data_IF_220692734767
#
_entry.id   IF_220692734767
#
_cell.length_a   1.000
_cell.length_b   1.000
_cell.length_c   1.000
_cell.angle_alpha   90.00
_cell.angle_beta   90.00
_cell.angle_gamma   90.00
#
_symmetry.space_group_name_H-M   'P 1'
#
loop_
_entity.id
_entity.type
_entity.pdbx_description
1 polymer ?
#
# COMPACT_ATOMS: atom_id res chain seq x y z
N UNK A 1 -15.08 -37.38 -12.51
CA UNK A 1 -15.81 -37.19 -10.97
C UNK A 1 -13.91 -36.77 -9.86
N UNK A 2 -14.06 -35.66 -9.59
CA UNK A 2 -13.43 -34.97 -8.73
C UNK A 2 -13.76 -33.46 -9.25
N UNK A 3 -14.20 -32.45 -8.12
CA UNK A 3 -14.42 -31.03 -8.61
C UNK A 3 -13.26 -30.34 -8.13
N UNK A 4 -13.55 -29.13 -8.17
CA UNK A 4 -12.57 -28.25 -7.31
C UNK A 4 -11.25 -27.13 -8.48
N UNK A 5 -11.14 -26.01 -8.75
CA UNK A 5 -11.39 -24.87 -7.67
C UNK A 5 -11.73 -23.69 -8.54
N UNK A 6 -12.58 -23.07 -7.77
CA UNK A 6 -13.65 -21.79 -8.23
C UNK A 6 -12.69 -20.68 -7.28
N UNK A 7 -11.75 -19.92 -8.00
CA UNK A 7 -11.12 -18.48 -7.44
C UNK A 7 -10.99 -17.03 -7.80
N UNK A 8 -11.78 -16.67 -8.60
CA UNK A 8 -11.41 -15.36 -9.28
C UNK A 8 -12.58 -14.34 -9.34
N UNK A 9 -12.63 -13.80 -7.52
CA UNK A 9 -13.79 -12.62 -8.02
C UNK A 9 -13.67 -11.73 -7.01
N UNK A 10 -12.23 -11.25 -6.42
CA UNK A 10 -12.10 -9.80 -5.63
C UNK A 10 -11.82 -9.23 -6.32
N UNK A 11 -10.49 -9.30 -7.30
CA UNK A 11 -9.52 -8.00 -8.01
C UNK A 11 -10.19 -7.04 -8.86
N UNK A 12 -11.44 -7.39 -9.62
CA UNK A 12 -11.90 -6.68 -10.41
C UNK A 12 -12.20 -5.10 -9.62
N UNK A 13 -12.62 -5.39 -8.54
CA UNK A 13 -13.90 -3.78 -7.84
C UNK A 13 -12.20 -2.87 -7.80
N UNK A 14 -11.38 -3.37 -7.27
CA UNK A 14 -10.08 -2.83 -6.21
C UNK A 14 -9.20 -1.50 -7.24
N UNK A 15 -9.55 -2.48 -8.67
CA UNK A 15 -8.78 -1.59 -10.06
C UNK A 15 -9.22 -0.36 -10.27
N UNK A 16 -10.96 -0.58 -10.42
CA UNK A 16 -11.50 0.53 -11.11
C UNK A 16 -11.35 1.32 -9.59
N UNK A 17 -11.25 1.68 -9.01
CA UNK A 17 -11.28 2.99 -8.06
C UNK A 17 -9.96 3.48 -8.24
N UNK A 18 -9.41 2.86 -8.55
CA UNK A 18 -7.59 3.04 -8.57
C UNK A 18 -7.48 4.09 -10.06
N UNK A 19 -8.29 3.16 -10.94
CA UNK A 19 -8.85 4.26 -12.57
C UNK A 19 -9.46 5.35 -12.35
N UNK A 20 -10.32 5.58 -11.39
CA UNK A 20 -11.12 6.61 -11.32
C UNK A 20 -10.81 7.55 -10.38
N UNK A 21 -9.64 7.22 -9.48
CA UNK A 21 -8.97 8.01 -8.75
C UNK A 21 -8.34 9.15 -9.79
N UNK A 22 -7.15 8.24 -10.79
CA UNK A 22 -6.06 8.70 -11.77
C UNK A 22 -7.17 9.78 -13.02
N UNK A 23 -8.22 9.01 -13.05
CA UNK A 23 -8.94 9.79 -14.12
C UNK A 23 -9.25 11.62 -13.36
N UNK A 24 -9.15 11.24 -12.21
CA UNK A 24 -9.84 12.95 -11.39
C UNK A 24 -8.45 13.63 -10.88
N UNK A 25 -7.07 13.45 -11.58
CA UNK A 25 -5.64 13.94 -11.47
C UNK A 25 -5.55 13.66 -13.16
N UNK A 26 -5.84 14.04 -13.92
CA UNK A 26 -5.40 13.59 -15.46
C UNK A 26 -4.96 14.95 -15.91
N UNK A 27 -5.89 16.17 -15.89
CA UNK A 27 -5.67 17.34 -16.23
C UNK A 27 -4.21 17.70 -15.38
N UNK A 28 -4.05 17.59 -14.15
CA UNK A 28 -3.46 17.96 -13.23
C UNK A 28 -1.85 17.43 -13.63
N UNK A 29 -1.66 16.43 -14.16
CA UNK A 29 -0.63 15.10 -14.28
C UNK A 29 -0.25 15.91 -16.12
N UNK A 30 -1.03 16.40 -17.07
CA UNK A 30 -1.02 16.56 -17.60
C UNK A 30 -0.27 18.12 -18.23
N UNK A 31 -0.54 19.59 -17.08
CA UNK A 31 -0.10 20.56 -16.58
C UNK A 31 1.16 20.44 -15.67
N UNK A 32 1.87 19.15 -15.05
CA UNK A 32 2.98 19.47 -14.44
C UNK A 32 4.00 18.14 -14.87
N UNK A 33 4.12 17.52 -15.80
CA UNK A 33 4.67 16.63 -16.37
C UNK A 33 4.56 16.64 -18.02
N UNK A 34 5.89 16.25 -18.16
CA UNK A 34 6.51 16.94 -19.66
C UNK A 34 5.76 15.16 -20.24
N UNK A 35 5.78 14.21 -19.86
CA UNK A 35 5.45 12.53 -19.41
C UNK A 35 4.44 12.08 -18.97
N UNK A 36 2.93 12.66 -18.76
CA UNK A 36 1.81 12.32 -17.71
C UNK A 36 1.48 10.86 -17.69
N UNK A 37 1.78 10.31 -19.44
CA UNK A 37 1.81 8.58 -19.01
C UNK A 37 2.74 8.04 -18.29
N UNK A 38 3.87 8.25 -18.75
CA UNK A 38 4.70 7.57 -18.24
C UNK A 38 4.77 8.21 -16.14
N UNK A 39 4.66 9.21 -15.85
CA UNK A 39 4.10 9.94 -13.74
C UNK A 39 3.54 8.52 -14.04
N UNK A 40 2.15 8.69 -14.65
CA UNK A 40 0.92 7.62 -14.41
C UNK A 40 1.26 6.05 -14.18
N UNK A 41 1.87 5.67 -15.21
CA UNK A 41 2.42 3.93 -14.93
C UNK A 41 3.64 3.82 -13.75
N UNK A 42 4.31 5.17 -13.77
CA UNK A 42 5.42 5.33 -12.12
C UNK A 42 4.63 4.82 -10.85
N UNK A 43 3.29 6.12 -10.69
CA UNK A 43 2.40 6.05 -9.47
C UNK A 43 1.85 4.57 -9.58
N UNK A 44 1.42 3.79 -10.55
CA UNK A 44 0.46 2.36 -10.82
C UNK A 44 1.65 2.00 -9.74
N UNK A 45 3.19 1.30 -10.78
CA UNK A 45 3.62 0.16 -10.52
C UNK A 45 4.23 0.79 -8.31
N UNK A 46 4.51 2.39 -8.25
CA UNK A 46 5.09 2.45 -6.31
C UNK A 46 4.01 2.30 -5.82
N UNK A 47 2.72 2.32 -5.78
CA UNK A 47 1.87 2.30 -5.23
C UNK A 47 1.23 0.60 -5.17
N UNK A 48 1.42 0.02 -6.00
CA UNK A 48 1.00 -1.56 -6.15
C UNK A 48 -0.85 -1.05 -6.57
N UNK A 49 -1.07 -0.04 -7.11
CA UNK A 49 -2.43 0.09 -7.26
C UNK A 49 -3.30 -0.20 -6.21
N UNK A 50 -2.63 0.46 -4.83
CA UNK A 50 -3.67 0.61 -3.86
C UNK A 50 -4.30 1.61 -3.81
N UNK A 51 -5.30 1.68 -3.69
CA UNK A 51 -6.49 3.22 -3.80
C UNK A 51 -6.08 4.08 -2.70
N UNK A 52 -5.63 3.89 -1.74
CA UNK A 52 -5.26 4.78 -0.79
C UNK A 52 -3.58 5.34 -0.85
N UNK A 53 -2.83 5.19 -1.27
CA UNK A 53 -1.52 5.34 -1.74
C UNK A 53 -1.44 6.01 -2.64
N UNK A 54 -2.95 5.66 -3.98
CA UNK A 54 -2.23 6.53 -5.04
C UNK A 54 -3.10 7.39 -4.58
N UNK A 55 -4.37 7.57 -3.91
CA UNK A 55 -4.92 9.17 -3.75
C UNK A 55 -4.26 10.17 -3.23
N UNK A 56 -3.09 9.73 -1.92
CA UNK A 56 -2.43 10.10 -0.98
C UNK A 56 -1.23 10.81 -2.02
N UNK A 57 -0.75 9.97 -3.10
CA UNK A 57 0.31 10.34 -4.08
C UNK A 57 0.12 11.19 -4.90
N UNK A 58 -1.12 10.91 -5.14
CA UNK A 58 -1.45 11.74 -6.17
C UNK A 58 -1.86 13.48 -6.05
N UNK A 59 -2.41 13.54 -4.83
CA UNK A 59 -3.02 14.52 -3.99
C UNK A 59 -0.86 15.45 -3.69
N UNK A 60 -0.08 15.08 -3.56
CA UNK A 60 0.80 15.23 -3.35
C UNK A 60 1.60 15.86 -4.36
N UNK A 61 2.06 15.19 -5.60
CA UNK A 61 1.59 15.19 -6.88
C UNK A 61 0.67 16.56 -7.64
N UNK A 62 -0.47 16.42 -7.37
CA UNK A 62 -1.06 17.57 -7.61
C UNK A 62 -0.52 19.18 -6.95
N UNK A 63 0.23 18.89 -6.19
CA UNK A 63 1.22 20.02 -5.48
C UNK A 63 2.23 21.03 -5.85
N UNK A 64 2.65 19.71 -6.52
CA UNK A 64 3.83 20.16 -7.74
C UNK A 64 3.77 21.27 -8.47
N UNK A 65 4.74 22.25 -8.64
CA UNK A 65 4.99 22.86 -9.87
C UNK A 65 4.93 22.18 -11.31
N UNK A 66 6.31 21.28 -11.34
CA UNK A 66 6.29 21.01 -12.29
C UNK A 66 7.40 19.56 -11.93
N UNK A 67 7.42 19.10 -13.25
CA UNK A 67 8.10 17.34 -13.27
C UNK A 67 8.86 17.62 -14.77
N UNK A 68 10.23 17.35 -14.26
CA UNK A 68 10.81 17.45 -16.21
C UNK A 68 10.65 16.21 -16.46
N UNK A 69 10.54 16.27 -17.35
CA UNK A 69 11.06 14.82 -18.25
C UNK A 69 12.34 13.50 -17.73
N UNK A 70 12.00 12.77 -17.43
CA UNK A 70 13.16 11.76 -16.79
C UNK A 70 12.84 11.84 -15.31
N UNK A 71 12.64 12.79 -14.93
CA UNK A 71 12.44 12.52 -13.43
C UNK A 71 11.28 12.42 -12.39
N UNK A 72 10.58 11.74 -13.60
CA UNK A 72 9.26 11.28 -13.27
C UNK A 72 9.07 10.16 -12.09
N UNK A 73 10.03 9.05 -12.03
CA UNK A 73 10.19 8.01 -11.33
C UNK A 73 10.99 8.38 -9.80
N UNK A 74 11.62 9.29 -10.26
CA UNK A 74 12.83 9.82 -8.96
C UNK A 74 11.78 10.58 -7.75
N UNK A 75 11.35 11.17 -8.79
CA UNK A 75 9.90 12.38 -7.81
C UNK A 75 8.96 11.77 -7.26
N UNK A 76 8.38 10.73 -8.10
CA UNK A 76 7.46 9.69 -7.14
C UNK A 76 8.09 9.09 -5.98
N UNK A 77 9.25 8.46 -6.61
CA UNK A 77 9.56 7.52 -5.26
C UNK A 77 10.58 8.50 -4.22
N UNK A 78 10.46 9.83 -4.40
CA UNK A 78 11.07 10.60 -3.51
C UNK A 78 9.75 11.06 -2.74
N UNK A 79 8.63 11.71 -3.09
CA UNK A 79 7.27 12.05 -2.22
C UNK A 79 6.48 10.52 -1.72
N UNK A 80 6.89 9.34 -1.71
CA UNK A 80 6.38 8.36 -1.41
C UNK A 80 7.46 7.75 0.12
N UNK A 81 8.32 7.92 -0.58
CA UNK A 81 9.41 8.08 0.69
C UNK A 81 9.54 8.60 2.09
N UNK A 82 9.68 10.39 1.23
CA UNK A 82 9.56 11.22 2.39
C UNK A 82 8.21 11.97 3.10
N UNK A 83 7.00 11.50 2.26
CA UNK A 83 6.02 11.97 2.63
C UNK A 83 4.74 10.83 3.17
N UNK A 84 4.87 10.01 2.38
CA UNK A 84 3.73 9.21 2.43
C UNK A 84 3.87 7.91 3.30
N UNK A 85 4.86 7.51 3.11
CA UNK A 85 5.43 6.42 3.99
C UNK A 85 5.63 6.95 5.60
N UNK A 86 6.56 7.98 5.89
CA UNK A 86 6.06 8.58 7.07
C UNK A 86 4.76 8.85 7.91
N UNK A 87 3.90 9.49 6.80
CA UNK A 87 2.96 9.54 7.19
C UNK A 87 1.87 8.41 7.78
N UNK A 88 2.01 7.80 6.84
CA UNK A 88 1.49 6.46 7.44
C UNK A 88 2.04 5.78 8.86
N UNK A 89 3.26 6.03 8.96
CA UNK A 89 3.97 5.27 9.95
C UNK A 89 3.64 6.29 10.99
N UNK A 90 3.62 7.09 11.14
CA UNK A 90 2.45 8.41 12.44
C UNK A 90 1.03 7.98 12.55
N UNK A 91 0.53 8.12 11.74
CA UNK A 91 -0.85 7.26 11.91
C UNK A 91 -1.10 6.19 12.56
N UNK A 92 -0.33 4.62 11.91
CA UNK A 92 0.01 3.99 12.85
C UNK A 92 0.19 3.78 14.34
N UNK A 93 1.30 4.86 14.53
CA UNK A 93 1.81 4.83 15.67
C UNK A 93 0.89 5.51 16.85
N UNK A 94 0.18 6.50 16.25
CA UNK A 94 -1.04 7.25 17.10
C UNK A 94 -1.72 6.24 17.66
N UNK A 95 -2.22 4.99 16.32
CA UNK A 95 -3.54 4.24 16.47
C UNK A 95 -3.28 3.21 17.67
N UNK A 96 -1.46 2.90 18.01
CA UNK A 96 -1.13 1.97 18.05
C UNK A 96 -1.20 2.00 19.91
N UNK A 97 -1.29 3.56 19.91
CA UNK A 97 -0.79 4.39 21.39
C UNK A 97 -2.26 4.21 22.16
N UNK A 98 -3.37 4.60 21.29
CA UNK A 98 -4.48 4.77 22.00
C UNK A 98 -5.21 3.60 22.45
N UNK A 99 -4.43 2.68 22.11
CA UNK A 99 -5.04 0.92 22.75
C UNK A 99 -4.40 0.95 24.56
N UNK A 100 -3.15 1.80 24.84
CA UNK A 100 -2.07 1.72 26.01
C UNK A 100 -3.01 2.68 27.24
N UNK A 101 -4.00 3.65 26.56
CA UNK A 101 -4.60 4.41 28.23
C UNK A 101 -4.95 3.63 29.09
N UNK A 102 -4.75 3.18 30.18
CA UNK A 102 -5.92 2.42 31.17
C UNK A 102 -7.00 2.98 31.37
N UNK A 103 -7.89 2.35 31.52
CA UNK A 103 -9.58 2.97 31.57
C UNK A 103 -9.61 4.32 32.48
N UNK A 104 -10.37 5.50 32.32
CA UNK A 104 -10.41 5.89 33.43
C UNK A 104 -10.97 5.33 34.83
N UNK A 105 -10.55 5.53 35.89
CA UNK A 105 -10.50 5.49 36.90
C UNK A 105 -12.07 5.82 36.94
N UNK A 106 -13.20 5.23 37.65
CA UNK A 106 -14.25 5.72 38.19
C UNK A 106 -14.28 7.05 39.31
N UNK A 107 -14.48 8.31 38.54
CA UNK A 107 -14.25 9.01 39.38
C UNK A 107 -15.53 8.88 40.60
N UNK A 108 -14.97 8.67 41.90
CA UNK A 108 -15.97 8.81 43.00
C UNK A 108 -16.96 10.42 42.92
N UNK A 109 -18.10 10.39 42.28
CA UNK A 109 -19.03 11.34 42.10
C UNK A 109 -18.88 11.65 43.63
N UNK A 110 -18.69 13.02 44.04
CA UNK A 110 -19.23 13.42 45.22
C UNK A 110 -20.98 13.62 45.22
N UNK A 111 -21.37 12.76 46.14
CA UNK A 111 -22.64 13.17 46.38
C UNK A 111 -23.59 14.63 46.64
N UNK A 112 -23.93 15.25 46.01
CA UNK A 112 -24.73 16.33 46.43
C UNK A 112 -26.24 16.58 46.63
N UNK A 113 -26.96 16.63 47.26
CA UNK A 113 -28.42 16.58 47.01
C UNK A 113 -29.26 18.16 46.81
N UNK A 114 -30.23 17.54 46.56
CA UNK A 114 -31.48 18.58 46.51
C UNK A 114 -31.74 19.63 45.32
N UNK A 115 -32.76 19.43 44.59
CA UNK A 115 -33.57 20.30 43.73
C UNK A 115 -34.21 20.61 42.56
N UNK A 116 -35.35 19.70 42.46
CA UNK A 116 -36.69 20.12 42.11
C UNK A 116 -36.58 20.88 40.81
N UNK A 117 -37.32 19.94 39.95
CA UNK A 117 -38.31 20.12 38.38
C UNK A 117 -37.97 20.54 36.88
N UNK A 118 -38.87 20.58 36.28
CA UNK A 118 -38.79 20.09 35.40
C UNK A 118 -38.56 20.14 33.75
N UNK A 119 -38.51 18.87 32.67
CA UNK A 119 -39.13 19.14 31.02
C UNK A 119 -37.91 19.24 30.27
N UNK A 120 -37.35 19.48 29.85
CA UNK A 120 -37.96 18.66 27.97
C UNK A 120 -37.33 17.93 27.27
N UNK A 121 -37.90 16.64 27.20
CA UNK A 121 -37.58 15.56 26.25
C UNK A 121 -37.15 16.40 24.50
N UNK A 122 -36.46 15.10 24.10
CA UNK A 122 -35.98 14.79 22.75
C UNK A 122 -35.80 15.97 21.59
N UNK A 123 -34.33 15.44 21.07
CA UNK A 123 -34.23 14.60 19.79
C UNK A 123 -32.91 14.44 19.40
N UNK A 124 -32.26 13.28 19.33
CA UNK A 124 -31.51 12.72 19.31
C UNK A 124 -30.86 12.07 17.82
N UNK A 125 -30.47 12.87 16.91
CA UNK A 125 -29.67 12.33 15.53
C UNK A 125 -28.83 11.68 15.93
N UNK A 126 -28.95 10.37 15.99
CA UNK A 126 -27.80 9.33 15.72
C UNK A 126 -27.46 9.26 14.32
N UNK A 127 -25.78 9.24 13.95
CA UNK A 127 -25.51 9.20 13.24
C UNK A 127 -24.55 8.02 13.18
N UNK A 128 -25.25 6.94 12.65
CA UNK A 128 -24.65 5.60 12.90
C UNK A 128 -23.63 6.16 11.42
N UNK A 129 -22.35 5.60 10.88
CA UNK A 129 -21.71 5.68 10.17
C UNK A 129 -20.08 5.82 10.46
N UNK A 130 -19.42 4.83 9.83
CA UNK A 130 -18.15 4.24 9.94
C UNK A 130 -17.36 4.08 11.29
N UNK A 131 -17.83 2.45 11.35
CA UNK A 131 -16.76 2.19 12.31
C UNK A 131 -16.83 0.59 11.25
N UNK A 132 -16.25 0.68 10.02
CA UNK A 132 -15.37 -0.70 8.65
C UNK A 132 -14.32 -0.08 8.59
N UNK A 133 -13.32 0.73 8.68
CA UNK A 133 -11.84 1.26 8.09
C UNK A 133 -10.85 0.50 9.03
N UNK A 134 -11.10 0.08 10.20
CA UNK A 134 -9.83 -0.67 11.13
C UNK A 134 -9.79 -1.85 10.40
N UNK A 135 -10.71 -2.38 10.26
CA UNK A 135 -9.67 -3.82 9.40
C UNK A 135 -9.14 -3.87 8.44
N UNK A 136 -9.23 -2.83 7.60
CA UNK A 136 -8.67 -2.70 6.16
C UNK A 136 -7.17 -2.09 6.34
N UNK A 137 -7.43 -1.10 7.80
CA UNK A 137 -5.70 -0.92 7.71
C UNK A 137 -4.69 -1.88 8.17
N UNK A 138 -5.05 -2.93 9.54
CA UNK A 138 -4.79 -3.46 9.76
C UNK A 138 -4.22 -5.19 8.65
N UNK A 139 -5.24 -5.47 8.16
CA UNK A 139 -4.79 -6.16 6.85
C UNK A 139 -3.71 -5.38 6.24
N UNK A 140 -3.56 -4.14 5.62
CA UNK A 140 -2.81 -3.60 4.95
C UNK A 140 -1.07 -3.47 5.60
N UNK A 141 -1.06 -3.41 7.11
CA UNK A 141 -0.03 -3.02 7.59
C UNK A 141 0.99 -4.87 7.30
N UNK A 142 -0.23 -5.58 7.87
CA UNK A 142 0.54 -6.99 7.78
C UNK A 142 1.05 -7.24 6.39
N UNK A 143 0.08 -7.05 5.65
CA UNK A 143 0.84 -7.46 3.93
C UNK A 143 2.21 -6.64 3.88
N UNK A 144 2.02 -5.26 4.30
CA UNK A 144 3.57 -4.57 3.84
C UNK A 144 4.74 -4.54 4.71
N UNK A 145 4.11 -5.38 6.37
CA UNK A 145 5.41 -5.65 6.88
C UNK A 145 6.03 -7.14 5.91
N UNK A 146 4.94 -7.86 5.92
CA UNK A 146 5.21 -9.33 5.52
C UNK A 146 6.13 -9.09 3.89
N UNK A 147 6.27 -7.86 3.06
CA UNK A 147 6.90 -7.67 2.22
C UNK A 147 8.24 -7.11 2.35
N UNK A 148 8.36 -6.23 3.48
CA UNK A 148 9.59 -6.03 3.92
C UNK A 148 10.58 -6.57 4.87
N UNK A 149 9.65 -7.92 5.48
CA UNK A 149 10.35 -8.88 6.06
C UNK A 149 11.03 -9.47 4.83
N UNK A 150 10.17 -9.75 3.80
CA UNK A 150 10.38 -10.51 2.23
C UNK A 150 11.58 -10.18 1.35
N UNK A 151 11.77 -8.81 1.45
CA UNK A 151 12.28 -8.20 1.01
C UNK A 151 13.90 -8.76 0.99
N UNK A 152 14.60 -8.31 2.22
CA UNK A 152 15.73 -9.41 1.84
C UNK A 152 16.24 -10.76 1.36
N UNK A 153 15.60 -12.14 1.43
CA UNK A 153 15.28 -12.75 0.70
C UNK A 153 15.26 -13.03 -0.75
N UNK A 154 14.15 -12.01 -1.43
CA UNK A 154 14.00 -12.35 -2.92
C UNK A 154 15.78 -11.64 -3.24
N UNK A 155 16.82 -11.38 -2.43
CA UNK A 155 17.73 -11.15 -3.32
C UNK A 155 18.96 -11.85 -3.04
N UNK A 156 18.52 -12.71 -1.96
CA UNK A 156 19.29 -14.29 -2.18
C UNK A 156 19.02 -15.31 -2.94
N UNK A 157 17.50 -15.24 -3.41
CA UNK A 157 16.92 -15.96 -4.21
C UNK A 157 17.39 -15.68 -5.70
N UNK A 158 17.37 -14.20 -5.41
CA UNK A 158 17.66 -13.92 -6.79
C UNK A 158 19.25 -14.39 -7.65
N UNK A 159 20.39 -14.22 -6.29
CA UNK A 159 21.59 -14.45 -7.08
C UNK A 159 21.60 -16.00 -6.22
N UNK A 160 21.19 -16.91 -6.15
CA UNK A 160 20.54 -18.32 -6.22
C UNK A 160 20.19 -18.67 -7.66
N UNK A 161 19.29 -18.16 -8.16
CA UNK A 161 19.28 -18.29 -9.79
C UNK A 161 20.02 -17.60 -10.65
N UNK A 162 21.00 -16.94 -10.31
CA UNK A 162 21.82 -16.40 -11.34
C UNK A 162 23.04 -17.83 -11.37
N UNK A 163 23.41 -18.34 -10.17
CA UNK A 163 24.39 -19.44 -10.15
C UNK A 163 23.69 -20.98 -11.09
N UNK A 164 22.41 -20.75 -10.61
CA UNK A 164 21.68 -22.37 -11.09
C UNK A 164 21.84 -22.09 -13.15
N UNK A 165 21.86 -20.79 -13.82
CA UNK A 165 21.83 -20.56 -14.96
C UNK A 165 23.47 -20.67 -15.35
N UNK A 166 24.22 -20.21 -14.48
CA UNK A 166 25.80 -20.37 -15.05
C UNK A 166 26.27 -21.54 -14.72
N UNK A 167 25.62 -23.28 -13.73
CA UNK A 167 25.62 -24.33 -13.36
C UNK A 167 25.72 -25.03 -14.69
N UNK A 168 24.60 -24.62 -15.57
CA UNK A 168 23.48 -25.26 -16.93
C UNK A 168 24.70 -24.84 -17.85
N UNK A 169 24.78 -23.58 -18.50
CA UNK A 169 25.73 -23.22 -18.85
C UNK A 169 27.47 -24.33 -19.18
N UNK A 170 27.92 -24.52 -17.92
CA UNK A 170 29.27 -25.04 -18.04
C UNK A 170 28.65 -26.69 -17.53
N UNK A 171 27.92 -27.22 -17.55
CA UNK A 171 26.97 -28.26 -17.88
C UNK A 171 27.00 -29.00 -19.60
N UNK A 172 26.52 -27.75 -20.31
CA UNK A 172 26.26 -27.59 -21.68
C UNK A 172 27.55 -27.84 -22.53
N UNK A 173 28.07 -27.47 -21.72
CA UNK A 173 29.55 -26.91 -22.79
C UNK A 173 30.96 -28.39 -22.23
N UNK A 174 30.08 -28.50 -20.76
CA UNK A 174 31.20 -30.11 -21.12
C UNK A 174 30.46 -31.46 -21.55
N UNK A 175 29.02 -31.13 -22.13
CA UNK A 175 28.27 -32.67 -22.83
C UNK A 175 29.12 -32.62 -24.32
N UNK A 176 29.16 -31.12 -24.74
CA UNK A 176 29.41 -31.23 -25.91
C UNK A 176 31.13 -31.70 -25.92
N UNK A 177 31.59 -31.03 -24.86
CA UNK A 177 33.08 -31.84 -25.24
C UNK A 177 33.36 -33.16 -24.68
N UNK A 178 32.47 -33.67 -24.41
CA UNK A 178 32.21 -35.03 -24.56
C UNK A 178 31.71 -35.87 -25.63
N UNK A 179 30.81 -35.29 -26.12
CA UNK A 179 30.47 -35.95 -27.41
C UNK A 179 31.62 -35.89 -28.76
N UNK A 180 32.12 -34.33 -28.31
CA UNK A 180 33.78 -34.61 -29.18
C UNK A 180 34.75 -35.40 -29.21
N UNK A 181 34.59 -36.18 -27.92
CA UNK A 181 35.42 -36.93 -27.71
C UNK A 181 35.10 -38.28 -27.89
N UNK A 182 34.12 -38.82 -27.54
CA UNK A 182 33.22 -39.97 -28.30
C UNK A 182 33.61 -40.02 -29.47
N UNK A 183 33.85 -38.94 -30.67
CA UNK A 183 33.84 -39.10 -32.54
C UNK A 183 35.32 -39.58 -32.91
N UNK A 184 35.98 -39.25 -31.94
CA UNK A 184 37.88 -39.61 -32.25
C UNK A 184 38.07 -40.54 -31.63
#
# INVERSE_FOLDING_TARGET
MVPESEKTSTTSTVNTKVDDILEGFDDKFQEIADRPHRLIEQILLQTERQPLLTQELCELLAAQESIAAGEEEEKVKKLLQNYVVPKLKYYLYDVLQEEKTPPPKPLLQPKINTGTSPVIQKKGKKKEGSVRIIPFLVALVVVNAAIVIASPYIGILCGMVGNCESYKRKLEEAKVKLDEAQIL
#
